data_IF_217818823510
#
_entry.id   IF_217818823510
#
_cell.length_a   1.000
_cell.length_b   1.000
_cell.length_c   1.000
_cell.angle_alpha   90.00
_cell.angle_beta   90.00
_cell.angle_gamma   90.00
#
_symmetry.space_group_name_H-M   'P 1'
#
loop_
_entity.id
_entity.type
_entity.pdbx_description
1 polymer ?
#
# COMPACT_ATOMS: atom_id res chain seq x y z
N UNK A 1 18.64 -1.09 -20.37
CA UNK A 1 18.20 -0.96 -18.90
C UNK A 1 16.76 -0.96 -18.64
N UNK A 2 16.96 -1.95 -17.31
CA UNK A 2 15.45 -2.22 -17.04
C UNK A 2 14.47 -0.63 -16.61
N UNK A 3 13.65 -0.63 -16.94
CA UNK A 3 12.55 0.73 -16.54
C UNK A 3 12.70 0.25 -15.47
N UNK A 4 12.44 1.63 -14.74
CA UNK A 4 12.39 2.10 -13.26
C UNK A 4 11.03 1.83 -13.03
N UNK A 5 10.80 1.21 -12.10
CA UNK A 5 9.56 0.63 -11.05
C UNK A 5 9.26 2.16 -10.32
N UNK A 6 7.96 1.90 -10.52
CA UNK A 6 7.08 3.52 -9.36
C UNK A 6 7.84 3.42 -8.09
N UNK A 7 8.15 2.13 -7.30
CA UNK A 7 8.96 1.80 -6.29
C UNK A 7 9.99 2.27 -6.44
N UNK A 8 11.22 2.09 -7.59
CA UNK A 8 12.07 2.32 -7.23
C UNK A 8 12.33 3.78 -7.78
N UNK A 9 11.46 4.81 -8.35
CA UNK A 9 11.01 6.45 -8.46
C UNK A 9 10.81 7.34 -6.81
N UNK A 10 10.16 6.51 -5.85
CA UNK A 10 9.58 6.77 -5.42
C UNK A 10 10.91 6.61 -3.91
N UNK A 11 11.20 5.74 -3.62
CA UNK A 11 12.14 5.09 -2.72
C UNK A 11 14.01 5.84 -3.14
N UNK A 12 14.52 5.80 -4.83
CA UNK A 12 15.81 6.02 -4.70
C UNK A 12 15.61 7.49 -5.14
N UNK A 13 14.55 8.10 -5.93
CA UNK A 13 14.49 9.32 -6.14
C UNK A 13 13.38 10.56 -5.39
N UNK A 14 13.14 10.02 -4.16
CA UNK A 14 12.31 10.86 -3.66
C UNK A 14 11.17 11.24 -4.13
N UNK A 15 10.53 10.92 -5.15
CA UNK A 15 9.50 11.21 -6.02
C UNK A 15 7.71 11.10 -5.36
N UNK A 16 7.21 11.73 -5.42
CA UNK A 16 5.50 11.42 -4.88
C UNK A 16 4.97 10.05 -6.31
N UNK A 17 4.22 9.21 -5.44
CA UNK A 17 3.23 8.43 -6.30
C UNK A 17 2.43 8.91 -7.33
N UNK A 18 2.29 8.44 -8.31
CA UNK A 18 1.25 9.10 -9.80
C UNK A 18 -0.45 9.03 -9.02
N UNK A 19 -0.95 9.89 -9.80
CA UNK A 19 -2.38 10.31 -8.75
C UNK A 19 -3.41 9.08 -8.97
N UNK A 20 -2.72 8.24 -10.06
CA UNK A 20 -3.69 6.84 -10.29
C UNK A 20 -3.28 5.36 -9.76
N UNK A 21 -2.12 5.80 -8.94
CA UNK A 21 -1.35 5.06 -8.11
C UNK A 21 -1.73 5.11 -6.74
N UNK A 22 -1.94 6.65 -6.12
CA UNK A 22 -2.80 6.74 -5.29
C UNK A 22 -4.47 6.74 -4.90
N UNK A 23 -4.90 6.61 -5.87
CA UNK A 23 -6.49 6.25 -6.73
C UNK A 23 -6.52 4.64 -6.15
N UNK A 24 -5.53 4.06 -6.97
CA UNK A 24 -5.01 2.50 -7.02
C UNK A 24 -5.28 2.01 -5.25
N UNK A 25 -4.11 2.69 -4.79
CA UNK A 25 -4.12 2.95 -3.19
C UNK A 25 -4.99 2.51 -2.55
N UNK A 26 -5.86 3.81 -2.79
CA UNK A 26 -7.00 3.87 -1.95
C UNK A 26 -8.37 2.70 -2.29
N UNK A 27 -8.70 2.66 -3.62
CA UNK A 27 -9.64 1.44 -4.15
C UNK A 27 -9.03 0.33 -3.52
N UNK A 28 -7.70 -0.26 -3.68
CA UNK A 28 -7.42 -1.10 -2.80
C UNK A 28 -7.99 -1.14 -1.46
N UNK A 29 -7.23 0.03 -0.42
CA UNK A 29 -8.01 -0.06 0.89
C UNK A 29 -8.89 -0.45 1.23
N UNK A 30 -9.98 0.77 0.49
CA UNK A 30 -11.70 0.68 0.78
C UNK A 30 -12.03 -0.56 0.13
N UNK A 31 -11.78 -1.43 -0.76
CA UNK A 31 -12.51 -2.33 -0.93
C UNK A 31 -11.94 -3.55 -0.26
N UNK A 32 -10.38 -3.84 0.49
CA UNK A 32 -10.01 -4.95 1.44
C UNK A 32 -10.59 -4.49 2.84
N UNK A 33 -10.35 -3.60 3.06
CA UNK A 33 -11.22 -3.26 4.45
C UNK A 33 -13.09 -3.19 4.61
N UNK A 34 -13.15 -3.10 3.45
CA UNK A 34 -14.87 -2.67 2.97
C UNK A 34 -15.27 -4.28 3.43
N UNK A 35 -14.54 -5.09 2.51
CA UNK A 35 -14.61 -6.55 2.17
C UNK A 35 -14.87 -7.07 3.53
N UNK A 36 -13.42 -7.20 4.45
CA UNK A 36 -13.25 -7.85 5.49
C UNK A 36 -14.55 -7.38 7.22
N UNK A 37 -14.39 -5.83 7.00
CA UNK A 37 -15.57 -5.13 7.73
C UNK A 37 -17.02 -6.20 7.39
N UNK A 38 -17.84 -6.36 6.18
CA UNK A 38 -18.69 -6.80 5.54
C UNK A 38 -19.17 -7.95 5.94
N UNK A 39 -17.78 -8.95 6.51
CA UNK A 39 -18.10 -10.76 6.44
C UNK A 39 -18.53 -10.47 7.85
N UNK A 40 -18.45 -9.63 8.78
CA UNK A 40 -19.09 -9.72 9.92
C UNK A 40 -19.17 -8.53 11.26
N UNK A 41 -20.19 -8.48 12.34
CA UNK A 41 -19.90 -6.94 12.85
C UNK A 41 -19.25 -6.97 13.89
N UNK A 42 -18.21 -8.33 14.12
CA UNK A 42 -17.26 -8.69 15.54
C UNK A 42 -15.66 -8.74 14.01
N UNK A 43 -15.94 -7.99 13.06
CA UNK A 43 -14.53 -7.94 12.27
C UNK A 43 -14.19 -6.14 12.34
N UNK A 44 -13.31 -5.87 12.35
CA UNK A 44 -12.49 -4.65 12.17
C UNK A 44 -11.32 -4.70 11.38
N UNK A 45 -11.16 -3.38 10.99
CA UNK A 45 -9.81 -3.16 10.78
C UNK A 45 -8.54 -2.25 11.17
N UNK A 46 -7.29 -2.66 11.34
CA UNK A 46 -6.70 -1.60 12.18
C UNK A 46 -5.52 -1.67 11.20
N UNK A 47 -5.08 0.29 10.70
CA UNK A 47 -3.98 0.34 9.51
C UNK A 47 -2.99 0.36 10.75
N UNK A 48 -1.59 0.07 9.89
CA UNK A 48 -0.52 -0.22 10.78
C UNK A 48 0.27 0.29 10.25
N UNK A 49 2.03 0.45 10.50
CA UNK A 49 3.24 0.60 9.60
C UNK A 49 2.48 2.17 9.12
N UNK A 50 3.10 2.15 7.64
CA UNK A 50 2.87 3.61 6.74
C UNK A 50 1.71 4.20 6.66
N UNK A 51 0.91 2.94 6.76
CA UNK A 51 -0.78 2.80 6.26
C UNK A 51 -1.20 3.47 7.47
N UNK A 52 -1.17 3.02 8.28
CA UNK A 52 -1.17 4.28 10.12
C UNK A 52 -1.05 5.33 10.36
N UNK A 53 0.36 5.53 9.84
CA UNK A 53 0.64 6.75 10.22
C UNK A 53 0.15 7.79 9.05
N UNK A 54 -0.86 7.54 7.77
CA UNK A 54 -1.73 8.33 6.90
C UNK A 54 -2.97 9.45 8.02
N UNK A 55 -3.54 8.68 9.65
CA UNK A 55 -4.25 8.48 9.96
C UNK A 55 -4.19 9.96 10.79
N UNK A 56 -2.39 10.18 11.10
CA UNK A 56 -1.78 11.27 11.70
C UNK A 56 -1.15 12.46 11.05
N UNK A 57 -0.93 12.22 9.67
CA UNK A 57 -0.19 13.02 9.02
C UNK A 57 -1.14 13.34 7.48
N UNK A 58 -2.19 12.59 7.09
CA UNK A 58 -2.53 13.66 5.52
C UNK A 58 -3.73 13.04 5.62
N UNK A 59 -4.89 13.33 6.91
CA UNK A 59 -5.99 13.73 6.83
C UNK A 59 -6.59 12.50 6.84
N UNK A 60 -6.15 11.33 7.17
CA UNK A 60 -7.04 10.00 6.55
C UNK A 60 -6.98 10.12 4.95
N UNK A 61 -5.93 9.91 4.46
CA UNK A 61 -5.71 9.94 3.32
C UNK A 61 -4.23 9.24 3.17
N UNK A 62 -3.99 8.02 2.27
CA UNK A 62 -2.65 7.47 1.73
C UNK A 62 -1.79 8.49 1.77
N UNK A 63 -0.38 8.07 2.00
CA UNK A 63 0.63 9.67 2.08
C UNK A 63 1.11 9.55 0.27
N UNK A 64 1.22 10.40 0.38
CA UNK A 64 1.50 10.76 -1.31
C UNK A 64 2.87 9.97 -2.11
N UNK A 65 3.75 9.71 -1.10
CA UNK A 65 4.57 8.28 -1.64
C UNK A 65 5.00 6.95 -0.76
N UNK A 66 3.38 6.42 -0.42
CA UNK A 66 3.12 4.93 -0.46
C UNK A 66 3.10 4.14 -1.54
N UNK A 67 3.72 3.10 -1.56
CA UNK A 67 3.60 2.61 -2.58
C UNK A 67 2.72 1.02 -2.35
N UNK A 68 2.35 0.93 -1.35
CA UNK A 68 2.13 -0.51 -0.46
C UNK A 68 0.96 -0.44 0.44
N UNK A 69 0.43 -1.02 1.29
CA UNK A 69 -0.67 -1.19 2.01
C UNK A 69 -0.33 -2.07 3.42
N UNK A 70 0.03 -1.66 4.42
CA UNK A 70 0.50 -2.15 5.37
C UNK A 70 -1.83 -2.39 6.08
N UNK A 71 -2.13 -3.61 6.36
CA UNK A 71 -3.28 -3.76 7.14
C UNK A 71 -3.29 -4.88 8.23
N UNK A 72 -4.36 -4.61 8.80
CA UNK A 72 -4.68 -5.62 10.16
C UNK A 72 -5.97 -5.79 10.07
N UNK A 73 -6.14 -7.35 9.97
CA UNK A 73 -7.81 -7.76 9.77
C UNK A 73 -8.28 -8.55 10.98
N UNK A 74 -8.89 -7.95 11.73
CA UNK A 74 -9.27 -8.60 13.31
C UNK A 74 -10.63 -8.85 13.23
N UNK A 75 -11.21 -9.95 14.05
CA UNK A 75 -12.52 -10.56 14.69
C UNK A 75 -12.18 -10.64 15.82
N UNK A 76 -13.24 -10.20 16.56
CA UNK A 76 -13.72 -11.02 18.20
C UNK A 76 -14.38 -12.26 18.28
N UNK A 77 -13.55 -13.09 17.42
CA UNK A 77 -14.21 -14.61 18.09
C UNK A 77 -13.49 -15.48 16.95
N UNK A 78 -14.44 -15.99 16.75
CA UNK A 78 -14.72 -17.32 15.79
C UNK A 78 -14.54 -16.09 14.20
N UNK A 79 -13.81 -16.64 13.45
CA UNK A 79 -13.64 -16.26 11.54
C UNK A 79 -14.59 -16.75 11.15
N UNK A 80 -15.13 -16.46 10.37
CA UNK A 80 -15.84 -17.04 9.25
C UNK A 80 -15.75 -17.90 8.44
N UNK A 81 -14.53 -18.16 8.51
CA UNK A 81 -13.71 -19.54 7.75
C UNK A 81 -12.00 -19.19 8.29
N UNK A 82 -11.75 -20.62 7.66
CA UNK A 82 -10.11 -21.13 8.31
C UNK A 82 -9.14 -20.04 7.63
N UNK A 83 -8.30 -19.31 8.63
CA UNK A 83 -7.14 -18.68 7.65
C UNK A 83 -6.70 -19.26 6.63
N UNK A 84 -6.36 -21.16 7.18
CA UNK A 84 -5.72 -22.03 6.11
C UNK A 84 -5.91 -21.58 4.90
N UNK A 85 -7.31 -21.36 4.67
CA UNK A 85 -7.98 -21.27 3.12
C UNK A 85 -7.09 -20.27 2.52
N UNK A 86 -6.89 -19.78 3.03
CA UNK A 86 -5.93 -18.36 2.49
C UNK A 86 -4.53 -19.08 1.32
N UNK A 87 -3.97 -20.14 2.45
CA UNK A 87 -2.92 -21.23 1.82
C UNK A 87 -3.56 -22.06 0.57
N UNK A 88 -4.68 -22.29 0.89
CA UNK A 88 -5.12 -23.36 0.32
C UNK A 88 -5.36 -23.09 -1.30
N UNK A 89 -6.09 -21.77 -1.08
CA UNK A 89 -6.49 -21.19 -2.45
C UNK A 89 -5.23 -19.94 -2.61
N UNK A 90 -4.00 -19.70 -2.44
CA UNK A 90 -2.87 -19.14 -3.00
C UNK A 90 -2.85 -19.27 -4.69
N UNK A 91 -2.22 -18.57 -5.34
CA UNK A 91 -1.87 -18.17 -6.76
C UNK A 91 -0.43 -19.24 -6.61
N UNK A 92 -0.53 -20.61 -7.07
CA UNK A 92 0.55 -21.42 -6.82
C UNK A 92 0.89 -22.79 -5.88
N UNK A 93 -0.54 -22.77 -5.34
CA UNK A 93 -0.84 -23.85 -4.36
C UNK A 93 -1.09 -25.21 -5.31
N UNK A 94 -1.25 -25.98 -4.30
CA UNK A 94 -1.02 -27.46 -5.54
C UNK A 94 -2.46 -27.77 -5.86
N UNK A 95 -2.09 -28.16 -7.00
CA UNK A 95 -4.06 -28.39 -7.52
C UNK A 95 -4.37 -29.49 -7.10
N UNK A 96 -3.93 -30.64 -6.56
CA UNK A 96 -4.79 -31.87 -5.81
C UNK A 96 -5.47 -31.32 -4.33
N UNK A 97 -5.28 -30.03 -3.98
CA UNK A 97 -6.11 -29.94 -2.55
C UNK A 97 -7.19 -28.59 -2.93
N UNK A 98 -6.91 -28.48 -4.12
CA UNK A 98 -8.07 -27.22 -4.93
C UNK A 98 -9.23 -28.34 -5.61
N UNK A 99 -8.96 -29.62 -6.20
CA UNK A 99 -10.07 -30.22 -6.95
C UNK A 99 -10.93 -30.77 -5.71
N UNK A 100 -10.71 -30.92 -4.93
CA UNK A 100 -11.31 -31.70 -3.47
C UNK A 100 -12.22 -31.06 -2.80
N UNK A 101 -12.69 -29.58 -2.96
CA UNK A 101 -12.78 -28.63 -2.65
C UNK A 101 -13.49 -27.56 -2.82
N UNK A 102 -14.53 -27.15 -2.92
CA UNK A 102 -14.78 -25.88 -2.94
C UNK A 102 -14.54 -24.17 -2.67
N UNK A 103 -14.10 -23.21 -2.87
CA UNK A 103 -13.41 -21.89 -2.41
C UNK A 103 -14.64 -22.06 -1.43
N UNK A 104 -14.41 -21.42 -0.06
CA UNK A 104 -14.87 -20.15 0.48
C UNK A 104 -15.66 -18.96 -0.15
N UNK A 105 -16.69 -19.23 -0.17
CA UNK A 105 -17.52 -17.64 -1.01
C UNK A 105 -16.76 -16.39 -0.42
N UNK A 106 -16.38 -16.13 0.51
CA UNK A 106 -15.59 -14.75 0.94
C UNK A 106 -14.38 -14.67 0.40
N UNK A 107 -13.77 -15.96 0.22
CA UNK A 107 -12.68 -15.74 -0.95
C UNK A 107 -12.93 -15.72 -2.19
N UNK A 108 -13.50 -16.02 -2.95
CA UNK A 108 -14.20 -15.67 -4.37
C UNK A 108 -14.92 -14.17 -4.52
N UNK A 109 -15.37 -14.15 -3.43
CA UNK A 109 -16.18 -12.89 -3.90
C UNK A 109 -14.50 -11.54 -3.61
N UNK A 110 -13.40 -11.97 -2.86
CA UNK A 110 -12.19 -11.04 -2.50
C UNK A 110 -11.47 -11.00 -3.97
N UNK A 111 -11.12 -12.41 -4.44
CA UNK A 111 -11.14 -12.26 -5.92
C UNK A 111 -11.66 -11.16 -7.22
N UNK A 112 -13.01 -11.23 -7.04
CA UNK A 112 -14.26 -10.67 -7.96
C UNK A 112 -13.50 -9.01 -7.52
N UNK A 113 -12.97 -8.46 -6.41
CA UNK A 113 -13.02 -7.08 -5.88
C UNK A 113 -11.73 -6.97 -6.76
N UNK A 114 -11.01 -7.69 -7.37
CA UNK A 114 -9.67 -7.68 -8.10
C UNK A 114 -8.16 -8.01 -7.60
N UNK A 115 -8.38 -8.79 -6.06
CA UNK A 115 -7.08 -9.26 -5.23
C UNK A 115 -7.16 -10.52 -5.80
N UNK A 116 -5.66 -10.98 -5.83
CA UNK A 116 -5.02 -12.36 -5.73
C UNK A 116 -4.06 -12.02 -4.41
N UNK A 117 -3.95 -13.37 -4.17
CA UNK A 117 -2.59 -13.61 -3.75
C UNK A 117 -1.67 -14.97 -4.08
N UNK A 118 -0.21 -14.82 -3.01
CA UNK A 118 0.78 -15.81 -4.06
C UNK A 118 1.34 -16.50 -2.65
N UNK A 119 1.87 -15.64 -1.73
CA UNK A 119 2.81 -15.94 -0.23
C UNK A 119 1.45 -15.97 0.88
N UNK A 120 1.58 -16.72 1.68
CA UNK A 120 0.58 -17.09 2.92
C UNK A 120 1.67 -17.41 4.37
N UNK A 121 1.81 -16.92 4.58
CA UNK A 121 2.55 -17.93 6.06
C UNK A 121 1.60 -17.56 7.26
N UNK A 122 2.18 -18.30 8.03
CA UNK A 122 1.15 -18.73 9.42
C UNK A 122 2.34 -18.22 10.54
N UNK A 123 2.44 -16.90 11.17
CA UNK A 123 3.21 -16.69 12.38
C UNK A 123 1.99 -17.02 13.95
N UNK A 124 0.67 -17.69 13.79
CA UNK A 124 0.27 -17.74 14.83
C UNK A 124 0.58 -18.01 15.95
N UNK A 125 1.51 -18.80 16.07
CA UNK A 125 2.22 -19.42 16.91
C UNK A 125 3.28 -18.48 17.85
N UNK A 126 3.62 -17.48 17.70
CA UNK A 126 4.41 -16.23 17.66
C UNK A 126 3.48 -15.05 18.18
N UNK A 127 2.09 -15.21 18.29
CA UNK A 127 0.82 -14.07 18.26
C UNK A 127 0.93 -13.43 17.27
N UNK A 128 1.62 -13.52 15.84
CA UNK A 128 1.89 -13.00 14.85
C UNK A 128 0.65 -12.54 13.85
N UNK A 129 -0.12 -13.89 13.48
CA UNK A 129 -1.46 -14.49 12.57
C UNK A 129 -1.29 -14.49 11.65
N UNK A 130 -1.70 -14.22 10.75
CA UNK A 130 -1.74 -15.25 9.24
C UNK A 130 -1.51 -13.73 8.28
N UNK A 131 -0.18 -13.85 8.00
CA UNK A 131 0.37 -13.10 7.25
C UNK A 131 0.32 -13.58 5.21
N UNK A 132 -0.29 -12.13 4.78
CA UNK A 132 -1.26 -12.89 3.69
C UNK A 132 -0.93 -11.79 2.67
N UNK A 133 0.09 -11.74 1.62
CA UNK A 133 0.73 -10.91 0.91
C UNK A 133 -0.44 -10.73 -0.38
N UNK A 134 -1.06 -10.12 -0.48
CA UNK A 134 -2.42 -9.71 -1.56
C UNK A 134 -1.85 -8.41 -2.26
N UNK A 135 -2.21 -8.73 -3.86
CA UNK A 135 -1.84 -7.94 -5.08
C UNK A 135 -3.44 -7.48 -5.41
N UNK A 136 -3.64 -6.00 -5.89
CA UNK A 136 -4.79 -5.39 -6.24
C UNK A 136 -4.54 -5.04 -7.75
N UNK A 137 -5.49 -5.55 -8.26
CA UNK A 137 -5.16 -4.69 -9.58
C UNK A 137 -6.65 -3.63 -10.51
N UNK A 138 -6.51 -2.68 -10.35
CA UNK A 138 -7.29 -1.41 -10.44
C UNK A 138 -7.48 -1.81 -12.05
N UNK A 139 -8.28 -2.53 -12.43
CA UNK A 139 -8.41 -2.69 -13.81
C UNK A 139 -9.07 -1.42 -14.08
N UNK A 140 -9.44 -0.52 -13.80
CA UNK A 140 -10.50 0.87 -14.38
C UNK A 140 -9.32 2.02 -14.60
N UNK A 141 -7.87 1.63 -13.88
CA UNK A 141 -7.01 2.51 -14.53
C UNK A 141 -6.64 2.33 -15.80
N UNK A 142 -6.33 3.66 -16.38
CA UNK A 142 -6.39 3.16 -17.85
C UNK A 142 -4.59 4.39 -18.09
N UNK A 143 -3.82 4.01 -19.11
CA UNK A 143 -4.26 3.22 -19.93
C UNK A 143 -3.68 1.52 -20.27
N UNK A 144 -2.75 1.52 -18.77
CA UNK A 144 -2.37 0.17 -18.34
C UNK A 144 -3.07 -0.24 -16.59
N UNK A 145 -3.59 -1.49 -15.88
CA UNK A 145 -3.69 -1.78 -15.09
C UNK A 145 -2.84 -0.91 -14.18
N UNK A 146 -3.59 -0.13 -12.56
CA UNK A 146 -1.97 -0.47 -12.02
C UNK A 146 -2.72 -1.26 -10.78
N UNK A 147 -1.15 -2.47 -10.47
CA UNK A 147 -1.29 -2.78 -9.33
C UNK A 147 -0.45 -2.70 -8.51
N UNK A 148 -1.02 -2.75 -6.78
CA UNK A 148 -0.60 -2.64 -5.72
C UNK A 148 -0.37 -3.61 -5.00
N UNK A 149 0.25 -3.49 -4.09
CA UNK A 149 0.35 -4.50 -2.89
C UNK A 149 0.13 -4.29 -1.65
N UNK A 150 -0.55 -5.10 -0.75
CA UNK A 150 -0.92 -5.28 0.55
C UNK A 150 -0.50 -6.12 1.20
N UNK A 151 0.28 -5.81 2.54
CA UNK A 151 0.48 -6.93 3.45
C UNK A 151 -0.67 -6.71 4.61
N UNK A 152 -1.32 -7.82 4.37
CA UNK A 152 -2.41 -8.57 5.08
C UNK A 152 -2.40 -9.41 6.38
N UNK A 153 -2.27 -8.68 7.81
CA UNK A 153 -1.84 -9.56 8.70
C UNK A 153 -3.86 -10.45 9.07
N UNK A 154 -4.00 -11.28 9.37
CA UNK A 154 -5.57 -11.90 10.44
C UNK A 154 -5.05 -11.96 11.37
N UNK A 155 -5.87 -11.87 11.96
CA UNK A 155 -5.88 -12.46 13.84
C UNK A 155 -7.30 -12.56 14.21
N UNK A 156 -7.42 -13.66 14.58
CA UNK A 156 -8.85 -14.12 15.58
C UNK A 156 -8.72 -13.82 17.22
N UNK A 157 -9.80 -13.58 17.74
CA UNK A 157 -9.57 -13.61 19.08
C UNK A 157 -9.02 -12.30 19.59
N UNK A 158 -9.18 -11.28 18.51
CA UNK A 158 -8.65 -10.26 18.92
C UNK A 158 -9.94 -9.49 19.28
N UNK A 159 -9.73 -8.96 20.84
CA UNK A 159 -10.61 -7.63 21.06
C UNK A 159 -10.25 -6.44 20.59
N UNK A 160 -11.18 -5.54 20.38
CA UNK A 160 -11.12 -3.86 19.84
C UNK A 160 -10.70 -3.26 21.16
N UNK A 161 -10.61 -3.84 22.53
CA UNK A 161 -10.73 -3.11 23.60
C UNK A 161 -8.87 -2.00 23.54
N UNK A 162 -8.00 -2.84 23.01
CA UNK A 162 -6.46 -2.14 22.74
C UNK A 162 -6.72 -1.23 21.73
N UNK A 163 -7.76 -0.92 20.72
CA UNK A 163 -7.90 -0.11 19.33
C UNK A 163 -9.40 0.71 19.95
N UNK A 164 -9.28 1.30 21.17
CA UNK A 164 -10.73 2.34 21.66
C UNK A 164 -11.02 3.41 20.38
N UNK A 165 -10.42 3.86 19.88
CA UNK A 165 -10.73 4.92 18.64
C UNK A 165 -10.89 4.52 17.53
N UNK A 166 -11.79 5.50 17.17
CA UNK A 166 -11.60 5.37 15.36
C UNK A 166 -12.30 6.56 14.64
N UNK A 167 -11.55 6.28 13.43
CA UNK A 167 -11.39 7.24 12.27
C UNK A 167 -11.89 7.15 11.01
N UNK A 168 -11.88 7.76 9.89
CA UNK A 168 -11.93 7.67 8.65
C UNK A 168 -10.79 7.19 7.90
N UNK A 169 -10.44 6.47 7.37
CA UNK A 169 -9.20 6.19 6.50
C UNK A 169 -9.79 5.78 5.04
N UNK A 170 -9.47 7.00 3.75
CA UNK A 170 -9.52 6.84 3.04
C UNK A 170 -10.77 6.43 2.12
N UNK A 171 -11.84 6.70 3.27
CA UNK A 171 -13.64 6.52 3.33
C UNK A 171 -13.79 5.46 4.13
N UNK A 172 -12.83 4.87 4.32
CA UNK A 172 -13.67 3.66 5.88
C UNK A 172 -13.23 3.54 7.21
N UNK A 173 -13.99 3.37 7.88
CA UNK A 173 -13.70 3.26 9.28
C UNK A 173 -12.68 2.58 9.98
N UNK A 174 -11.76 2.70 10.72
CA UNK A 174 -10.37 1.94 11.23
C UNK A 174 -10.23 2.43 12.56
N UNK A 175 -10.28 1.18 13.21
CA UNK A 175 -9.32 1.34 14.67
C UNK A 175 -8.29 1.28 15.15
N UNK A 176 -7.98 2.59 15.78
CA UNK A 176 -6.39 2.69 16.38
C UNK A 176 -6.39 3.18 17.76
N UNK A 177 -5.76 2.68 18.63
CA UNK A 177 -4.75 3.16 20.37
C UNK A 177 -3.89 3.72 20.04
N UNK A 178 -3.88 4.57 21.33
CA UNK A 178 -3.05 5.65 21.57
C UNK A 178 -1.48 4.20 21.55
N UNK A 179 -1.00 3.47 22.29
CA UNK A 179 0.12 2.56 22.14
C UNK A 179 0.36 2.71 20.67
N UNK A 180 -0.63 2.14 19.55
CA UNK A 180 0.07 2.41 18.34
C UNK A 180 0.48 3.87 17.62
N UNK A 181 -0.32 4.81 17.93
CA UNK A 181 0.23 5.96 17.84
C UNK A 181 1.33 6.68 18.11
N UNK A 182 1.75 6.03 19.02
CA UNK A 182 3.00 6.43 20.22
C UNK A 182 4.01 5.63 18.97
N UNK A 183 3.96 4.31 19.08
CA UNK A 183 4.73 3.09 18.54
C UNK A 183 5.11 3.96 16.97
N UNK A 184 4.04 4.35 15.89
CA UNK A 184 4.49 5.11 14.35
C UNK A 184 5.11 6.39 14.68
N UNK A 185 4.42 6.85 15.42
CA UNK A 185 5.40 8.49 15.81
C UNK A 185 6.88 8.36 16.05
N UNK A 186 7.37 7.10 16.95
CA UNK A 186 8.51 7.23 17.01
C UNK A 186 8.98 6.53 15.92
N UNK A 187 8.44 5.04 15.04
CA UNK A 187 9.12 4.59 14.37
C UNK A 187 9.61 5.91 13.22
N UNK A 188 8.38 6.75 12.63
CA UNK A 188 8.28 7.15 11.36
C UNK A 188 8.95 8.66 11.29
N UNK A 189 9.49 8.98 12.56
CA UNK A 189 10.45 10.34 12.77
C UNK A 189 9.49 11.46 12.01
N UNK A 190 10.13 12.77 11.67
CA UNK A 190 9.46 13.73 11.03
C UNK A 190 8.66 13.10 9.58
N UNK A 191 7.58 14.39 9.33
CA UNK A 191 6.64 13.92 8.39
C UNK A 191 7.03 14.44 7.27
N UNK A 192 8.27 14.71 6.86
CA UNK A 192 9.37 14.98 5.55
C UNK A 192 9.56 14.22 4.94
N UNK A 193 9.93 14.01 4.03
CA UNK A 193 9.95 13.41 2.71
C UNK A 193 11.48 13.87 2.28
N UNK A 194 12.12 12.91 2.76
CA UNK A 194 14.12 13.42 2.34
C UNK A 194 14.44 12.40 1.14
N UNK A 195 15.23 12.93 0.26
CA UNK A 195 16.19 11.83 -0.71
C UNK A 195 16.85 11.45 0.14
N UNK A 196 17.47 10.00 -0.22
CA UNK A 196 17.75 8.73 0.80
C UNK A 196 19.15 8.96 1.04
N UNK A 197 20.04 9.83 0.47
CA UNK A 197 21.18 9.79 0.13
C UNK A 197 22.28 10.76 0.35
N UNK A 198 21.07 12.45 0.53
CA UNK A 198 21.42 13.69 0.89
C UNK A 198 20.52 13.97 2.03
N UNK A 199 20.01 13.78 2.14
CA UNK A 199 18.88 14.20 3.62
C UNK A 199 18.29 15.40 3.30
N UNK A 200 18.41 16.24 2.12
CA UNK A 200 17.42 16.82 1.60
C UNK A 200 16.09 17.26 1.52
N UNK A 201 15.36 17.74 1.72
CA UNK A 201 13.45 17.91 1.63
C UNK A 201 13.91 17.75 0.26
N UNK A 202 12.71 16.89 0.20
CA UNK A 202 12.01 16.62 -1.37
C UNK A 202 11.39 17.74 -1.81
N UNK A 203 11.50 18.53 -2.86
CA UNK A 203 11.00 20.00 -2.91
C UNK A 203 10.64 19.61 -4.68
N UNK A 204 9.81 19.77 -5.35
CA UNK A 204 9.09 19.67 -6.38
C UNK A 204 10.30 20.86 -7.01
N UNK A 205 10.92 20.92 -7.90
CA UNK A 205 11.83 21.61 -8.55
C UNK A 205 11.39 22.22 -9.87
N UNK A 206 9.71 21.61 -10.33
CA UNK A 206 9.39 22.41 -11.67
C UNK A 206 8.25 23.10 -11.71
N UNK A 207 8.57 24.48 -12.52
CA UNK A 207 7.22 24.99 -12.52
C UNK A 207 6.27 24.30 -12.97
N UNK A 208 5.04 24.13 -12.60
CA UNK A 208 3.91 23.87 -13.27
C UNK A 208 3.88 22.00 -13.03
N UNK A 209 4.44 21.10 -12.41
CA UNK A 209 4.46 20.07 -12.51
C UNK A 209 4.36 19.82 -10.33
N UNK A 210 3.12 19.38 -10.23
CA UNK A 210 3.08 18.80 -8.68
C UNK A 210 4.41 17.73 -8.59
N UNK A 211 4.77 17.89 -7.11
CA UNK A 211 5.38 16.15 -7.16
C UNK A 211 4.54 15.22 -7.17
N UNK A 212 3.32 15.54 -7.54
CA UNK A 212 2.52 14.06 -8.33
C UNK A 212 3.06 14.15 -9.51
N UNK A 213 3.34 12.97 -10.03
CA UNK A 213 3.41 12.17 -11.94
C UNK A 213 2.21 12.73 -12.23
N UNK A 214 1.84 13.20 -13.33
CA UNK A 214 0.41 14.45 -13.58
C UNK A 214 -0.13 13.02 -14.15
N UNK A 215 -0.17 12.43 -14.98
CA UNK A 215 -0.49 11.35 -15.26
C UNK A 215 -0.46 9.95 -15.97
N UNK A 216 -1.35 8.63 -15.78
CA UNK A 216 -1.10 7.29 -15.85
C UNK A 216 -0.80 6.64 -16.75
N UNK A 217 -0.69 8.04 -18.14
CA UNK A 217 0.09 7.92 -19.48
C UNK A 217 1.44 7.97 -19.46
N UNK A 218 2.30 7.14 -18.98
CA UNK A 218 3.46 6.55 -19.03
C UNK A 218 3.36 5.81 -20.30
N UNK A 219 3.75 6.89 -21.39
CA UNK A 219 4.02 6.17 -22.49
C UNK A 219 5.28 5.61 -22.42
N UNK A 220 5.45 4.92 -23.39
CA UNK A 220 6.76 3.92 -23.52
C UNK A 220 7.80 5.02 -23.75
N UNK A 221 8.78 4.62 -22.87
CA UNK A 221 9.81 5.91 -22.70
C UNK A 221 10.12 7.03 -22.31
N UNK A 222 8.69 6.92 -21.69
CA UNK A 222 8.34 8.76 -20.75
C UNK A 222 9.82 8.92 -19.46
N UNK A 223 9.65 6.91 -18.94
CA UNK A 223 10.60 7.14 -17.85
C UNK A 223 12.42 7.62 -18.45
N UNK A 224 12.92 7.23 -19.60
CA UNK A 224 13.98 7.30 -20.46
C UNK A 224 13.96 8.80 -20.54
N UNK A 225 12.97 9.43 -20.67
CA UNK A 225 13.03 11.17 -20.74
C UNK A 225 13.55 11.94 -19.49
N UNK A 226 11.92 11.67 -19.04
CA UNK A 226 12.55 12.53 -17.23
C UNK A 226 13.68 11.96 -16.81
N UNK A 227 14.38 10.94 -16.72
CA UNK A 227 15.72 10.76 -16.34
C UNK A 227 16.85 11.23 -16.80
N UNK A 228 16.52 11.65 -18.45
CA UNK A 228 17.95 11.61 -19.22
C UNK A 228 17.72 13.43 -19.34
N UNK A 229 16.34 13.89 -19.51
CA UNK A 229 16.29 15.57 -19.14
C UNK A 229 16.99 15.69 -17.93
N UNK A 230 16.43 15.40 -16.58
CA UNK A 230 16.54 15.52 -15.26
C UNK A 230 18.36 15.43 -15.13
N UNK A 231 19.25 14.55 -16.06
CA UNK A 231 20.51 14.43 -15.84
C UNK A 231 21.33 15.10 -16.50
N UNK A 232 20.48 15.91 -17.72
CA UNK A 232 21.07 16.71 -18.65
C UNK A 232 21.50 18.10 -18.32
N UNK A 233 20.54 18.84 -16.99
CA UNK A 233 20.00 19.98 -16.15
C UNK A 233 21.47 20.42 -15.57
N UNK A 234 21.91 19.35 -14.56
CA UNK A 234 23.11 18.75 -13.44
C UNK A 234 24.47 19.48 -14.42
N UNK A 235 24.68 18.96 -15.72
CA UNK A 235 25.57 19.48 -16.76
C UNK A 235 25.88 20.23 -17.14
N UNK A 236 24.93 21.19 -17.18
CA UNK A 236 24.39 22.04 -18.46
C UNK A 236 24.85 23.50 -17.41
N UNK A 237 24.76 23.89 -15.65
CA UNK A 237 25.02 25.10 -14.94
C UNK A 237 26.27 25.14 -14.46
N UNK A 238 27.48 24.16 -15.03
CA UNK A 238 28.30 24.51 -14.12
C UNK A 238 29.42 25.18 -15.48
N UNK A 239 29.01 25.09 -16.82
CA UNK A 239 30.08 25.94 -17.76
C UNK A 239 29.59 27.56 -18.40
N UNK A 240 29.22 28.03 -17.29
CA UNK A 240 28.74 29.59 -17.82
C UNK A 240 29.44 30.94 -16.76
N UNK A 241 30.50 30.36 -16.27
CA UNK A 241 31.06 31.47 -15.20
C UNK A 241 32.22 31.38 -14.71
N UNK A 242 32.75 31.41 -15.74
CA UNK A 242 34.69 31.68 -15.33
C UNK A 242 35.02 32.85 -16.47
N UNK A 243 34.84 33.63 -17.30
CA UNK A 243 35.85 34.55 -17.86
C UNK A 243 35.22 36.05 -17.96
N UNK A 244 35.55 36.99 -17.17
CA UNK A 244 36.10 38.28 -17.92
C UNK A 244 37.74 38.28 -17.46
#
# INVERSE_FOLDING_TARGET
PKNPTVFDLVNDRGLATPWCWRRALRNAWSALAGWWSGLSPRNFVVASDGTGLSLFRNGGEPIAWDVDVDVQLYTEGDPLFNFEEFAVWSEGAAPALQQLKQPPPELVRLRELGFSWTAVRDYSARSAGWHVELQFADSAAQPTPVRVDLDAVLKAYVTAAPFPMSANLAGTRVRYGQDLQLSLTGKYGPAEKRMHKRGDLVTCHDPGHSACLPDCALREGWHERLCSEACQMEDGHDAGARAT
#
